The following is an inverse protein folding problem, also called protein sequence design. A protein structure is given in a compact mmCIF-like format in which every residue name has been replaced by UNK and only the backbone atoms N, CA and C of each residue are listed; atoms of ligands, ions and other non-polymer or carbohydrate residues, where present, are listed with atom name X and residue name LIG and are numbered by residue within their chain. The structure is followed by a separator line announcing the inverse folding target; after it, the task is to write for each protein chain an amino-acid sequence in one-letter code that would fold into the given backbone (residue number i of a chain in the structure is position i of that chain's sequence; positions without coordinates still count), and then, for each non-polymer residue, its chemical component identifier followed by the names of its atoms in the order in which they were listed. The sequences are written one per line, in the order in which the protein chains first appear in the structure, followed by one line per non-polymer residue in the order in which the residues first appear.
data_IF_588246599180
#
_entry.id   IF_588246599180
#
_cell.length_a   1.000
_cell.length_b   1.000
_cell.length_c   1.000
_cell.angle_alpha   90.00
_cell.angle_beta   90.00
_cell.angle_gamma   90.00
#
_symmetry.space_group_name_H-M   'P 1'
#
loop_
_entity.id
_entity.type
_entity.pdbx_description
1 polymer ?
#
# COMPACT_ATOMS: atom_id res chain seq x y z
N UNK A 1 -27.44 -8.33 -11.23
CA UNK A 1 -26.31 -7.18 -11.01
C UNK A 1 -25.39 -8.00 -9.53
N UNK A 2 -25.60 -8.73 -9.04
CA UNK A 2 -25.40 -9.33 -7.38
C UNK A 2 -24.79 -10.98 -7.20
N UNK A 3 -24.85 -11.21 -8.54
CA UNK A 3 -24.40 -13.04 -8.78
C UNK A 3 -22.74 -13.31 -8.74
N UNK A 4 -21.75 -12.47 -9.04
CA UNK A 4 -20.53 -12.65 -9.24
C UNK A 4 -19.53 -11.84 -7.92
N UNK A 5 -20.12 -12.16 -6.68
CA UNK A 5 -19.64 -11.46 -5.44
C UNK A 5 -19.82 -12.54 -3.93
N UNK A 6 -20.32 -13.57 -4.95
CA UNK A 6 -20.68 -14.54 -3.70
C UNK A 6 -19.33 -15.33 -3.28
N UNK A 7 -18.64 -14.51 -2.32
CA UNK A 7 -17.38 -15.11 -1.49
C UNK A 7 -18.07 -15.88 -0.41
N UNK A 8 -18.11 -16.99 -0.04
CA UNK A 8 -18.73 -17.41 1.43
C UNK A 8 -18.67 -16.91 2.66
N UNK A 9 -19.82 -16.78 3.19
CA UNK A 9 -19.86 -15.50 4.78
C UNK A 9 -18.97 -16.36 5.50
N UNK A 10 -18.06 -16.92 5.12
CA UNK A 10 -16.85 -17.85 6.14
C UNK A 10 -15.69 -16.94 5.49
N UNK A 11 -15.59 -16.52 4.51
CA UNK A 11 -14.34 -15.46 3.40
C UNK A 11 -14.20 -14.33 4.28
N UNK A 12 -15.71 -13.85 3.78
CA UNK A 12 -15.98 -12.10 4.55
C UNK A 12 -15.53 -12.27 5.70
N UNK A 13 -16.02 -13.20 6.95
CA UNK A 13 -15.74 -13.02 7.82
C UNK A 13 -14.13 -13.21 8.49
N UNK A 14 -13.41 -14.14 7.68
CA UNK A 14 -11.96 -14.52 7.99
C UNK A 14 -11.35 -13.13 7.46
N UNK A 15 -11.67 -12.12 6.77
CA UNK A 15 -10.64 -10.78 5.97
C UNK A 15 -11.22 -10.13 6.85
N UNK A 16 -12.55 -9.96 7.46
CA UNK A 16 -12.89 -8.96 8.70
C UNK A 16 -12.00 -8.93 9.15
N UNK A 17 -11.63 -10.26 10.06
CA UNK A 17 -10.68 -10.95 11.13
C UNK A 17 -9.40 -10.24 11.05
N UNK A 18 -8.84 -10.65 10.07
CA UNK A 18 -7.39 -9.92 9.38
C UNK A 18 -7.48 -8.86 9.33
N UNK A 19 -8.15 -7.94 8.57
CA UNK A 19 -8.19 -6.86 8.36
C UNK A 19 -8.19 -5.81 10.12
N UNK A 20 -9.16 -6.61 11.06
CA UNK A 20 -8.91 -5.89 12.39
C UNK A 20 -7.73 -6.33 13.15
N UNK A 21 -7.47 -7.73 12.22
CA UNK A 21 -5.91 -7.72 13.11
C UNK A 21 -4.56 -7.12 13.02
N UNK A 22 -4.63 -6.47 11.80
CA UNK A 22 -3.24 -5.86 10.96
C UNK A 22 -4.22 -4.71 11.19
N UNK A 23 -5.01 -3.80 11.04
CA UNK A 23 -4.88 -2.18 11.11
C UNK A 23 -6.21 -1.73 12.23
N UNK A 24 -6.45 -2.86 13.00
CA UNK A 24 -7.09 -2.11 13.98
C UNK A 24 -8.50 -1.61 14.00
N UNK A 25 -9.22 -1.83 12.71
CA UNK A 25 -10.62 -1.75 12.64
C UNK A 25 -11.56 -2.34 12.22
N UNK A 26 -12.89 -2.18 12.11
CA UNK A 26 -13.59 -3.06 11.34
C UNK A 26 -14.44 -2.76 9.75
N UNK A 27 -14.12 -2.94 8.45
CA UNK A 27 -13.97 -2.69 7.53
C UNK A 27 -15.90 -2.61 7.76
N UNK A 28 -16.13 -1.43 6.81
CA UNK A 28 -17.88 -1.18 6.29
C UNK A 28 -17.82 -1.60 5.40
N UNK A 29 -17.41 -1.87 4.42
CA UNK A 29 -17.52 -1.85 2.85
C UNK A 29 -16.71 -3.42 2.97
N UNK A 30 -16.22 -4.32 3.02
CA UNK A 30 -15.89 -5.49 2.75
C UNK A 30 -15.30 -5.59 1.08
N UNK A 31 -16.38 -5.00 0.71
CA UNK A 31 -16.04 -5.52 -1.22
C UNK A 31 -14.77 -4.96 -1.72
N UNK A 32 -14.50 -3.80 -1.13
CA UNK A 32 -13.82 -3.05 -1.66
C UNK A 32 -12.05 -3.54 -0.84
N UNK A 33 -12.26 -3.99 0.10
CA UNK A 33 -10.89 -4.83 0.61
C UNK A 33 -10.86 -6.08 -0.02
N UNK A 34 -12.06 -6.93 -0.32
CA UNK A 34 -11.26 -8.04 -1.25
C UNK A 34 -10.97 -7.72 -3.20
N UNK A 35 -11.16 -6.72 -3.00
CA UNK A 35 -11.05 -5.61 -4.57
C UNK A 35 -9.35 -5.60 -4.42
N UNK A 36 -9.24 -4.75 -3.32
CA UNK A 36 -7.43 -4.71 -3.12
C UNK A 36 -6.93 -5.63 -2.63
N UNK A 37 -7.49 -6.89 -2.48
CA UNK A 37 -6.49 -8.58 -2.81
C UNK A 37 -6.68 -9.13 -3.79
N UNK A 38 -7.41 -8.93 -4.63
CA UNK A 38 -7.50 -8.93 -5.42
C UNK A 38 -6.39 -8.78 -6.95
N UNK A 39 -5.08 -9.55 -7.37
CA UNK A 39 -3.90 -9.29 -8.33
C UNK A 39 -4.45 -9.39 -9.45
N UNK A 40 -3.89 -8.77 -10.66
CA UNK A 40 -4.40 -9.20 -12.06
C UNK A 40 -4.58 -10.30 -12.57
N UNK A 41 -4.03 -11.15 -12.05
CA UNK A 41 -3.78 -12.69 -12.56
C UNK A 41 -4.46 -13.17 -11.91
N UNK A 42 -5.58 -13.48 -10.90
CA UNK A 42 -6.64 -13.82 -10.49
C UNK A 42 -8.17 -12.92 -10.98
N UNK A 43 -8.09 -12.30 -11.97
CA UNK A 43 -9.03 -11.53 -12.08
C UNK A 43 -9.66 -12.22 -13.48
N UNK A 44 -10.44 -12.42 -13.50
CA UNK A 44 -11.62 -12.64 -15.07
C UNK A 44 -12.11 -11.48 -15.68
N UNK A 45 -12.40 -11.52 -16.91
CA UNK A 45 -12.88 -10.68 -17.72
C UNK A 45 -14.62 -10.96 -17.27
N UNK A 46 -15.43 -9.73 -17.12
CA UNK A 46 -16.42 -10.15 -17.15
C UNK A 46 -17.26 -9.20 -17.77
N UNK A 47 -17.91 -9.09 -18.40
CA UNK A 47 -18.59 -8.70 -19.32
C UNK A 47 -17.73 -7.21 -19.86
N UNK A 48 -16.61 -7.39 -20.50
CA UNK A 48 -15.76 -6.77 -20.82
C UNK A 48 -15.10 -5.70 -19.98
N UNK A 49 -15.00 -5.84 -18.45
CA UNK A 49 -14.82 -5.29 -17.51
C UNK A 49 -13.84 -6.56 -16.59
N UNK A 50 -12.45 -5.77 -16.26
CA UNK A 50 -11.13 -6.58 -15.67
C UNK A 50 -11.36 -5.87 -14.08
N UNK A 51 -11.77 -6.65 -13.22
CA UNK A 51 -11.84 -6.07 -11.42
C UNK A 51 -10.86 -7.25 -10.91
N UNK A 52 -10.52 -6.04 -10.76
CA UNK A 52 -8.55 -6.36 -10.16
C UNK A 52 -8.40 -4.72 -8.73
N UNK A 53 -7.00 -5.17 -8.40
CA UNK A 53 -6.67 -4.14 -7.69
C UNK A 53 -5.94 -2.42 -8.18
N UNK A 54 -6.00 -2.35 -9.06
CA UNK A 54 -5.02 -1.76 -10.16
C UNK A 54 -5.59 -0.17 -9.86
N UNK A 55 -6.93 0.07 -9.63
CA UNK A 55 -7.41 1.40 -9.33
C UNK A 55 -7.71 1.40 -8.16
N UNK A 56 -7.88 0.63 -7.55
CA UNK A 56 -7.45 1.01 -5.77
C UNK A 56 -5.62 1.42 -5.30
N UNK A 57 -5.21 0.50 -6.23
CA UNK A 57 -3.58 1.06 -6.11
C UNK A 57 -3.13 2.16 -6.54
N UNK A 58 -3.55 2.61 -7.98
CA UNK A 58 -3.56 3.91 -8.65
C UNK A 58 -4.04 5.00 -7.27
N UNK A 59 -5.36 4.94 -6.73
CA UNK A 59 -6.02 6.09 -5.75
C UNK A 59 -5.28 6.01 -4.27
N UNK A 60 -4.90 4.78 -4.13
CA UNK A 60 -4.23 4.59 -2.33
C UNK A 60 -2.65 5.29 -2.80
N UNK A 61 -1.73 4.83 -3.93
CA UNK A 61 -0.73 5.86 -3.70
C UNK A 61 -0.48 7.14 -4.04
N UNK A 62 -1.78 8.01 -4.44
CA UNK A 62 -2.25 8.97 -4.47
C UNK A 62 -2.39 9.65 -3.27
N UNK A 63 -3.07 8.60 -2.56
CA UNK A 63 -3.44 9.11 -1.13
C UNK A 63 -2.06 8.80 0.25
N UNK A 64 -1.17 7.97 -0.41
CA UNK A 64 -0.43 7.37 0.31
C UNK A 64 0.20 8.67 0.28
N UNK A 65 1.23 8.89 -0.72
CA UNK A 65 1.82 10.61 -1.41
C UNK A 65 1.34 11.44 -1.02
N UNK A 66 0.70 11.81 -0.60
CA UNK A 66 0.02 13.28 0.00
C UNK A 66 -0.39 13.28 1.71
N UNK A 67 -0.82 11.96 2.20
CA UNK A 67 -0.41 11.80 3.66
C UNK A 67 1.11 11.99 4.37
N UNK A 68 1.65 11.48 3.29
CA UNK A 68 3.37 11.68 3.47
C UNK A 68 4.32 12.74 3.26
N UNK A 69 3.86 13.61 2.40
CA UNK A 69 3.98 14.95 2.07
C UNK A 69 3.54 15.80 3.15
N UNK A 70 2.18 15.71 3.42
CA UNK A 70 1.99 16.48 4.85
C UNK A 70 2.62 16.26 6.45
N UNK A 71 3.14 14.56 6.34
CA UNK A 71 3.38 14.27 7.49
C UNK A 71 5.35 14.79 7.44
N UNK A 72 6.05 14.62 6.76
CA UNK A 72 7.06 14.99 6.51
C UNK A 72 7.45 17.01 6.63
N UNK A 73 6.59 17.57 6.00
CA UNK A 73 6.37 19.06 6.07
C UNK A 73 6.43 19.56 7.45
N UNK A 74 5.56 18.66 8.09
CA UNK A 74 5.16 18.93 10.09
C UNK A 74 6.71 18.35 10.42
N UNK A 75 7.35 17.48 10.08
CA UNK A 75 8.33 16.80 10.91
C UNK A 75 9.18 17.35 10.44
N UNK A 76 9.54 17.85 9.33
CA UNK A 76 11.09 18.52 9.45
C UNK A 76 10.82 20.60 8.94
N UNK A 77 10.44 21.22 9.72
CA UNK A 77 9.66 22.72 9.70
C UNK A 77 11.03 23.42 8.71
N UNK A 78 12.49 22.77 8.79
CA UNK A 78 13.07 23.87 8.00
C UNK A 78 14.28 23.14 7.03
N UNK A 79 13.60 22.26 6.88
CA UNK A 79 14.26 21.45 5.51
C UNK A 79 13.62 21.95 4.40
N UNK A 80 14.05 22.31 3.04
CA UNK A 80 14.19 22.29 1.67
C UNK A 80 12.61 21.62 0.85
N UNK A 81 12.81 21.56 -0.03
CA UNK A 81 11.49 20.75 -0.82
C UNK A 81 12.20 19.56 -1.40
N UNK A 82 13.82 19.73 -2.00
CA UNK A 82 14.55 18.48 -2.38
C UNK A 82 14.84 17.60 -1.51
N UNK A 83 15.12 18.24 -0.37
CA UNK A 83 14.97 17.12 1.06
C UNK A 83 13.79 16.18 0.96
N UNK A 84 12.28 17.32 1.46
CA UNK A 84 11.37 16.73 1.34
C UNK A 84 10.68 15.58 0.36
N UNK A 85 11.05 15.54 -0.96
CA UNK A 85 10.80 15.04 -2.29
C UNK A 85 11.89 13.52 -2.11
N UNK A 86 12.81 13.54 -1.53
CA UNK A 86 14.01 12.55 -1.39
C UNK A 86 13.19 11.57 -0.34
N UNK A 87 13.31 12.33 1.10
CA UNK A 87 11.95 11.56 2.02
C UNK A 87 10.63 11.00 1.62
N UNK A 88 10.27 11.49 1.00
CA UNK A 88 9.09 10.76 0.75
C UNK A 88 9.55 9.72 -0.64
N UNK A 89 10.38 9.75 -1.32
CA UNK A 89 10.55 8.81 -2.50
C UNK A 89 11.42 8.03 -1.28
N UNK A 90 12.18 7.75 -0.69
CA UNK A 90 12.60 6.78 0.05
C UNK A 90 11.21 6.07 1.09
N UNK A 91 10.42 6.54 1.58
CA UNK A 91 9.32 6.26 2.38
C UNK A 91 8.45 5.39 1.30
N UNK A 92 8.17 6.59 0.39
CA UNK A 92 7.12 5.55 -1.05
C UNK A 92 7.67 4.40 -2.16
N UNK A 93 9.10 4.63 -1.67
CA UNK A 93 9.69 3.24 -3.05
C UNK A 93 9.02 1.96 -3.16
N UNK A 94 9.02 1.77 -4.05
CA UNK A 94 8.18 0.18 -4.32
C UNK A 94 9.18 -1.13 -3.21
N UNK A 95 10.33 -0.58 -2.83
CA UNK A 95 11.00 -2.12 -2.54
C UNK A 95 10.49 -2.12 -0.60
N UNK A 96 10.67 -0.14 -0.19
CA UNK A 96 10.36 0.26 1.02
C UNK A 96 8.88 -0.71 1.32
N UNK A 97 7.44 -0.01 0.16
CA UNK A 97 6.40 -0.64 0.56
C UNK A 97 6.12 -2.06 0.32
N UNK A 98 7.05 -3.17 -0.86
CA UNK A 98 6.69 -4.35 -0.47
C UNK A 98 7.41 -4.85 0.81
N UNK A 99 8.38 -4.39 1.27
CA UNK A 99 8.97 -4.82 2.82
C UNK A 99 7.96 -4.59 4.01
N UNK A 100 7.26 -3.55 3.70
CA UNK A 100 5.97 -3.26 4.95
C UNK A 100 5.14 -4.50 4.58
N UNK A 101 4.13 -4.41 3.28
CA UNK A 101 3.29 -5.13 3.23
C UNK A 101 3.78 -6.63 3.34
N UNK A 102 4.71 -6.97 3.57
CA UNK A 102 5.41 -8.32 3.47
C UNK A 102 5.37 -8.51 5.22
N UNK A 103 5.69 -7.47 5.74
CA UNK A 103 6.15 -7.51 7.57
C UNK A 103 4.42 -7.28 7.85
N UNK A 104 3.88 -6.61 7.27
CA UNK A 104 1.97 -7.15 7.45
C UNK A 104 1.23 -8.23 7.51
N UNK A 105 2.10 -9.14 6.93
CA UNK A 105 1.50 -10.23 6.25
C UNK A 105 0.10 -10.61 5.33
N UNK A 106 0.63 -9.27 4.42
CA UNK A 106 -0.57 -9.24 3.22
C UNK A 106 -0.33 -10.25 1.94
N UNK A 107 0.44 -10.94 1.76
CA UNK A 107 0.66 -11.85 1.22
C UNK A 107 0.04 -13.29 0.94
N UNK A 108 -0.59 -13.28 2.70
CA UNK A 108 -0.97 -14.20 3.16
C UNK A 108 -3.16 -14.05 2.53
N UNK A 109 -3.13 -12.50 2.26
CA UNK A 109 -4.43 -12.81 1.78
C UNK A 109 -4.86 -12.00 0.16
N UNK A 110 -3.53 -11.93 -0.67
CA UNK A 110 -3.69 -11.97 -2.08
C UNK A 110 -4.02 -12.86 -2.79
N UNK A 111 -5.12 -12.47 -3.76
CA UNK A 111 -5.32 -13.69 -4.39
C UNK A 111 -4.88 -13.63 -6.25
N UNK A 112 -4.05 -15.00 -5.85
CA UNK A 112 -3.58 -15.02 -7.30
C UNK A 112 -3.78 -16.33 -8.20
N UNK A 113 -3.78 -16.16 -9.34
CA UNK A 113 -4.07 -17.43 -10.25
C UNK A 113 -3.16 -18.54 -9.55
N UNK A 114 -3.97 -19.97 -9.61
CA UNK A 114 -3.25 -20.89 -9.46
C UNK A 114 -2.10 -21.36 -10.31
N UNK A 115 -1.08 -21.55 -9.75
CA UNK A 115 0.35 -22.03 -11.29
C UNK A 115 1.47 -20.75 -11.05
N UNK A 116 1.04 -19.93 -10.48
CA UNK A 116 2.08 -18.64 -10.46
C UNK A 116 3.38 -18.75 -9.38
N UNK A 117 2.87 -19.36 -8.28
CA UNK A 117 2.96 -19.40 -7.02
C UNK A 117 4.63 -19.42 -6.72
N UNK A 118 5.84 -19.76 -7.41
CA UNK A 118 6.98 -20.24 -7.01
C UNK A 118 8.44 -19.79 -8.03
N UNK A 119 7.86 -19.01 -9.16
CA UNK A 119 8.94 -18.36 -9.98
C UNK A 119 8.67 -16.91 -9.67
N UNK A 120 10.04 -16.25 -9.22
CA UNK A 120 10.65 -14.74 -8.77
C UNK A 120 9.82 -13.65 -9.83
N UNK A 121 8.59 -14.02 -9.93
CA UNK A 121 7.98 -12.42 -10.67
C UNK A 121 6.88 -11.62 -10.02
N UNK A 122 7.00 -11.81 -8.61
CA UNK A 122 6.17 -11.02 -8.09
C UNK A 122 6.31 -10.02 -7.14
N UNK A 123 8.01 -9.73 -7.27
CA UNK A 123 8.83 -8.78 -6.34
C UNK A 123 7.88 -7.98 -6.14
N UNK A 124 6.85 -7.36 -6.31
CA UNK A 124 6.05 -5.78 -5.65
C UNK A 124 4.48 -6.25 -5.45
N UNK A 125 4.10 -7.35 -5.47
CA UNK A 125 2.45 -7.38 -4.96
C UNK A 125 2.02 -7.24 -3.93
N UNK A 126 3.16 -7.45 -2.67
CA UNK A 126 2.58 -6.99 -1.44
C UNK A 126 2.63 -4.87 -1.38
N UNK A 127 3.43 -4.70 -2.16
CA UNK A 127 3.51 -3.28 -2.29
C UNK A 127 1.91 -2.42 -3.31
N UNK A 128 1.68 -3.11 -4.15
CA UNK A 128 0.95 -3.04 -4.85
C UNK A 128 -0.58 -3.59 -4.03
N UNK A 129 -0.67 -4.35 -3.38
CA UNK A 129 -1.69 -4.60 -2.34
C UNK A 129 -1.79 -3.70 -0.83
N UNK A 130 -0.61 -3.20 -0.72
CA UNK A 130 -0.87 -2.30 0.56
C UNK A 130 -1.46 -0.88 -0.12
N UNK A 131 -0.85 -0.05 -1.04
CA UNK A 131 -1.00 0.64 -1.74
C UNK A 131 -3.10 0.48 -2.35
N UNK A 132 -3.27 -0.96 -2.85
CA UNK A 132 -4.69 -0.48 -2.79
C UNK A 132 -5.64 -1.10 -1.54
N UNK A 133 -4.91 -1.47 -0.69
CA UNK A 133 -5.74 -1.51 0.85
C UNK A 133 -5.88 -0.30 1.55
N UNK A 134 -4.78 1.11 1.30
CA UNK A 134 -4.78 1.87 1.65
C UNK A 134 -6.70 2.65 0.14
N UNK A 135 -5.96 2.65 -0.38
CA UNK A 135 -7.27 3.29 -1.77
C UNK A 135 -8.73 2.59 -1.25
N UNK A 136 -8.66 1.17 -0.64
CA UNK A 136 -9.87 0.61 0.10
C UNK A 136 -10.01 1.56 1.25
N UNK A 137 -9.60 1.54 2.13
CA UNK A 137 -9.50 2.24 3.61
C UNK A 137 -10.42 3.48 3.23
N UNK A 138 -9.45 4.21 2.18
CA UNK A 138 -10.36 5.87 1.64
C UNK A 138 -11.82 5.56 1.38
N UNK A 139 -12.16 4.82 0.74
CA UNK A 139 -13.07 4.96 0.03
C UNK A 139 -14.46 4.25 1.16
N UNK A 140 -13.57 3.60 2.20
CA UNK A 140 -14.91 3.26 3.49
C UNK A 140 -14.97 3.63 4.40
N UNK A 141 -13.28 4.95 4.87
CA UNK A 141 -13.43 5.46 5.78
C UNK A 141 -13.23 6.85 5.53
N UNK A 142 -12.92 7.64 4.42
CA UNK A 142 -12.53 8.86 4.05
C UNK A 142 -10.89 8.97 4.91
N UNK A 143 -10.45 10.30 4.15
CA UNK A 143 -9.31 10.99 4.37
C UNK A 143 -8.57 10.73 5.57
N UNK A 144 -9.39 11.82 6.63
CA UNK A 144 -8.53 11.52 8.11
C UNK A 144 -8.91 10.51 8.60
N UNK A 145 -9.44 9.37 8.42
CA UNK A 145 -9.23 8.20 9.22
C UNK A 145 -7.91 7.32 8.28
N UNK A 146 -8.32 7.02 7.22
CA UNK A 146 -6.83 6.77 6.30
C UNK A 146 -5.56 7.13 6.99
N UNK A 147 -5.61 8.48 7.08
CA UNK A 147 -4.35 9.10 7.31
C UNK A 147 -3.76 8.70 8.52
N UNK A 148 -4.75 8.59 9.92
CA UNK A 148 -4.82 8.10 11.01
C UNK A 148 -3.81 6.66 10.85
N UNK A 149 -4.13 5.81 10.06
CA UNK A 149 -4.13 4.58 9.72
C UNK A 149 -2.70 4.56 9.16
N UNK A 150 -2.48 5.21 8.31
CA UNK A 150 -1.20 5.41 7.31
C UNK A 150 -0.13 5.59 8.58
N UNK A 151 0.08 6.73 9.83
CA UNK A 151 0.54 7.06 10.45
C UNK A 151 0.88 6.71 11.10
N UNK A 152 0.15 5.99 11.86
CA UNK A 152 0.04 4.85 13.26
C UNK A 152 0.20 3.73 12.88
N UNK A 153 -0.13 3.14 11.95
CA UNK A 153 -0.16 1.11 11.50
C UNK A 153 0.80 0.90 10.44
N UNK A 154 0.99 2.05 9.75
CA UNK A 154 2.08 1.78 8.36
C UNK A 154 3.26 2.20 8.89
N UNK A 155 3.58 3.38 8.87
CA UNK A 155 4.51 4.42 9.22
C UNK A 155 5.29 4.07 10.67
N UNK A 156 4.33 4.25 11.98
CA UNK A 156 4.88 4.35 13.32
C UNK A 156 5.43 2.99 13.67
N UNK A 157 4.70 1.47 12.98
CA UNK A 157 4.93 0.15 12.78
C UNK A 157 6.27 0.01 12.45
N UNK A 158 6.07 -0.08 11.28
CA UNK A 158 6.75 -0.68 10.11
C UNK A 158 8.13 -0.16 9.17
N UNK A 159 7.76 1.36 9.55
CA UNK A 159 9.35 2.44 8.80
C UNK A 159 9.64 2.59 10.25
N UNK A 160 11.51 2.56 9.86
CA UNK A 160 11.95 4.00 10.89
C UNK A 160 12.24 5.14 9.73
N UNK A 161 11.84 5.99 9.89
CA UNK A 161 11.86 7.18 9.23
C UNK A 161 13.08 8.31 9.74
N UNK A 162 13.68 7.81 10.44
CA UNK A 162 15.03 8.72 11.20
C UNK A 162 16.31 7.53 10.66
N UNK A 163 16.04 6.15 10.67
CA UNK A 163 17.03 5.33 9.77
C UNK A 163 17.05 5.93 8.21
N UNK A 164 15.83 5.98 7.67
CA UNK A 164 15.55 6.52 6.17
C UNK A 164 16.66 7.66 6.12
N UNK A 165 16.35 8.78 6.86
CA UNK A 165 17.12 9.80 6.87
C UNK A 165 18.71 9.66 6.66
N UNK A 166 19.05 9.06 7.39
CA UNK A 166 20.19 8.58 7.74
C UNK A 166 21.16 7.79 6.21
N UNK A 167 20.24 7.04 5.93
CA UNK A 167 20.69 6.28 4.86
C UNK A 167 20.69 7.30 3.42
N UNK A 168 21.59 7.68 3.08
CA UNK A 168 21.90 8.36 1.73
C UNK A 168 21.87 7.14 0.17
N UNK A 169 20.77 7.60 -0.30
CA UNK A 169 20.64 6.61 -1.50
C UNK A 169 20.55 7.62 -2.67
N UNK A 170 21.21 8.60 -2.52
CA UNK A 170 21.42 9.65 -3.85
C UNK A 170 22.83 9.34 -4.24
N UNK A 171 23.46 8.60 -4.37
CA UNK A 171 25.03 8.36 -5.01
C UNK A 171 24.96 8.55 -6.26
N UNK A 172 24.12 9.12 -7.29
CA UNK A 172 24.31 9.36 -8.36
C UNK A 172 24.12 11.23 -8.68
N UNK A 173 23.36 11.69 -7.64
CA UNK A 173 23.82 13.71 -7.30
C UNK A 173 25.02 13.97 -6.82
N UNK A 174 25.27 12.89 -5.82
CA UNK A 174 26.74 12.58 -5.35
C UNK A 174 27.84 13.22 -6.11
N UNK A 175 28.00 11.98 -6.98
CA UNK A 175 28.34 11.55 -8.08
C UNK A 175 28.75 13.28 -8.88
N UNK A 176 27.61 13.75 -8.79
CA UNK A 176 27.66 14.23 -10.34
C UNK A 176 28.24 15.88 -9.52
N UNK A 177 27.65 16.39 -8.43
CA UNK A 177 27.94 16.99 -7.14
C UNK A 177 29.62 16.95 -7.06
N UNK A 178 30.25 15.98 -7.14
CA UNK A 178 31.63 15.02 -6.76
C UNK A 178 32.19 15.83 -8.11
N UNK A 179 31.98 15.48 -9.54
CA UNK A 179 32.66 16.09 -10.64
C UNK A 179 32.26 17.25 -10.84
N UNK A 180 31.61 18.04 -10.49
CA UNK A 180 31.81 19.61 -10.92
C UNK A 180 32.63 21.01 -10.12
#
# INVERSE_FOLDING_TARGET
MLALFRASGAENRNLRRAIKSILGFRPGNIFLYRLAFRHRSASKVTHGVRRNNERLEYLGDAVLSAVIAHYLFKKYPTQDEGFLTEMRSKIVSRASLNKVGLHMGLHKMIQLEHGHGNNGGFKSVDGDALEALIGAIFLDKGFRFTQKIILKRIVGMHMDVDELERKDWNYKSKLIDWCQ
#
